data_IF_786655419563
#
_entry.id   IF_786655419563
#
_cell.length_a   1.000
_cell.length_b   1.000
_cell.length_c   1.000
_cell.angle_alpha   90.00
_cell.angle_beta   90.00
_cell.angle_gamma   90.00
#
_symmetry.space_group_name_H-M   'P 1'
#
loop_
_entity.id
_entity.type
_entity.pdbx_description
1 polymer ?
#
# COMPACT_ATOMS: atom_id res chain seq x y z
N UNK A 1 -17.39 9.04 -7.89
CA UNK A 1 -16.09 9.02 -7.34
C UNK A 1 -15.72 9.13 -8.56
N UNK A 2 -14.67 10.04 -8.51
CA UNK A 2 -14.01 10.38 -9.60
C UNK A 2 -12.63 9.35 -9.38
N UNK A 3 -12.37 8.93 -11.09
CA UNK A 3 -11.19 7.81 -10.92
C UNK A 3 -10.02 8.79 -11.02
N UNK A 4 -8.87 8.78 -10.28
CA UNK A 4 -7.44 8.87 -10.23
C UNK A 4 -7.06 8.73 -11.72
N UNK A 5 -6.25 9.95 -12.21
CA UNK A 5 -5.40 9.55 -13.57
C UNK A 5 -4.18 9.56 -12.97
N UNK A 6 -2.97 8.89 -13.92
CA UNK A 6 -1.59 9.02 -13.74
C UNK A 6 -1.37 10.91 -13.14
N UNK A 7 -1.98 11.79 -13.25
CA UNK A 7 -1.74 13.25 -13.43
C UNK A 7 -1.90 13.39 -12.10
N UNK A 8 -3.27 12.66 -11.45
CA UNK A 8 -3.88 13.23 -9.81
C UNK A 8 -2.31 12.24 -8.98
N UNK A 9 -1.99 11.02 -9.41
CA UNK A 9 -1.26 9.69 -8.72
C UNK A 9 0.12 11.02 -8.98
N UNK A 10 0.96 11.68 -9.64
CA UNK A 10 1.96 12.58 -9.60
C UNK A 10 1.72 13.83 -8.68
N UNK A 11 0.15 14.08 -8.90
CA UNK A 11 0.41 15.79 -8.05
C UNK A 11 -0.13 15.55 -6.86
N UNK A 12 -0.28 14.10 -6.20
CA UNK A 12 -0.33 14.03 -5.26
C UNK A 12 0.80 13.62 -4.64
N UNK A 13 1.65 13.10 -5.31
CA UNK A 13 3.65 12.63 -5.27
C UNK A 13 3.96 13.84 -4.56
N UNK A 14 3.61 15.25 -5.18
CA UNK A 14 4.31 16.43 -5.20
C UNK A 14 3.80 17.19 -3.75
N UNK A 15 2.55 16.89 -3.08
CA UNK A 15 2.10 17.59 -2.02
C UNK A 15 3.13 17.33 -1.06
N UNK A 16 3.30 18.72 -0.73
CA UNK A 16 4.62 19.08 0.42
C UNK A 16 4.19 18.50 1.84
N UNK A 17 2.88 18.64 2.08
CA UNK A 17 2.66 18.83 3.46
C UNK A 17 1.55 16.80 3.92
N UNK A 18 1.72 16.24 2.44
CA UNK A 18 0.80 14.72 2.64
C UNK A 18 1.63 13.79 3.43
N UNK A 19 0.99 13.46 4.69
CA UNK A 19 1.33 12.66 5.58
C UNK A 19 0.66 11.39 5.41
N UNK A 20 -0.74 11.22 5.20
CA UNK A 20 -1.57 10.22 4.85
C UNK A 20 -1.91 10.23 3.74
N UNK A 21 -2.14 9.03 3.04
CA UNK A 21 -2.61 9.22 1.75
C UNK A 21 -3.27 7.72 1.89
N UNK A 22 -4.60 8.04 1.69
CA UNK A 22 -5.83 6.73 1.44
C UNK A 22 -6.84 7.18 0.10
N UNK A 23 -6.25 5.71 -0.42
CA UNK A 23 -6.61 5.52 -1.92
C UNK A 23 -7.34 3.99 -2.04
N UNK A 24 -8.98 4.44 -2.33
CA UNK A 24 -9.89 2.95 -2.11
C UNK A 24 -9.98 2.74 -4.13
N UNK A 25 -9.42 1.59 -4.15
CA UNK A 25 -9.57 1.12 -5.38
C UNK A 25 -10.84 0.55 -6.17
N UNK A 26 -11.55 1.05 -7.09
CA UNK A 26 -12.49 0.80 -7.55
C UNK A 26 -13.07 -0.11 -8.59
N UNK A 27 -11.68 -1.00 -9.33
CA UNK A 27 -11.74 -1.60 -10.35
C UNK A 27 -10.21 -2.21 -10.19
N UNK A 28 -10.16 -3.35 -10.69
CA UNK A 28 -9.30 -4.55 -11.07
C UNK A 28 -8.10 -3.86 -11.74
N UNK A 29 -7.44 -2.73 -11.62
CA UNK A 29 -6.28 -2.04 -11.83
C UNK A 29 -5.11 -2.30 -10.77
N UNK A 30 -3.94 -1.84 -11.36
CA UNK A 30 -2.12 -2.32 -10.93
C UNK A 30 -2.80 -0.61 -10.04
N UNK A 31 -2.24 -0.92 -8.69
CA UNK A 31 -1.86 0.76 -8.09
C UNK A 31 -0.66 0.47 -8.03
N UNK A 32 0.15 1.64 -9.41
CA UNK A 32 1.76 2.07 -9.30
C UNK A 32 2.29 3.04 -8.79
N UNK A 33 2.94 3.14 -7.28
CA UNK A 33 3.49 5.00 -6.78
C UNK A 33 4.66 5.02 -7.33
N UNK A 34 5.18 4.56 -8.71
CA UNK A 34 6.52 4.70 -9.63
C UNK A 34 5.92 5.70 -10.45
N UNK A 35 6.64 6.87 -10.03
CA UNK A 35 6.55 7.96 -10.91
C UNK A 35 7.72 8.27 -12.06
N UNK A 36 7.28 8.25 -13.03
CA UNK A 36 8.94 8.72 -13.84
C UNK A 36 9.08 9.65 -14.78
N UNK A 37 9.84 10.79 -14.98
CA UNK A 37 9.86 11.53 -15.31
C UNK A 37 11.25 11.78 -16.18
N UNK A 38 11.02 11.85 -17.57
CA UNK A 38 12.04 11.84 -18.47
C UNK A 38 13.33 10.38 -18.43
N UNK A 39 12.40 9.62 -18.07
CA UNK A 39 12.91 8.13 -17.89
C UNK A 39 14.13 8.09 -16.33
N UNK A 40 13.88 9.22 -15.53
CA UNK A 40 14.50 8.96 -14.18
C UNK A 40 13.18 8.90 -13.21
N UNK A 41 13.34 7.77 -12.41
CA UNK A 41 12.39 7.38 -11.36
C UNK A 41 12.52 9.00 -10.29
N UNK A 42 11.20 9.58 -10.26
CA UNK A 42 10.97 10.84 -9.12
C UNK A 42 10.54 10.44 -7.65
N UNK A 43 11.31 11.49 -7.22
CA UNK A 43 11.40 11.34 -5.43
C UNK A 43 9.82 11.63 -4.79
N UNK A 44 8.75 11.04 -5.20
CA UNK A 44 7.64 10.99 -5.14
C UNK A 44 6.74 10.79 -3.64
N UNK A 45 5.95 11.35 -3.04
CA UNK A 45 5.55 10.95 -1.75
C UNK A 45 6.63 10.77 -0.51
N UNK A 46 7.11 11.56 -0.92
CA UNK A 46 8.68 11.40 0.47
C UNK A 46 8.04 12.13 1.59
N UNK A 47 6.39 12.47 1.79
CA UNK A 47 6.51 12.99 3.14
C UNK A 47 5.26 11.94 3.95
N UNK A 48 4.61 10.87 3.15
CA UNK A 48 3.82 10.11 3.13
C UNK A 48 4.37 9.15 4.59
N UNK A 49 3.44 8.90 5.18
CA UNK A 49 3.64 7.91 6.58
C UNK A 49 2.93 7.27 6.50
N UNK A 50 1.95 7.20 5.99
CA UNK A 50 0.69 6.27 6.16
C UNK A 50 -0.28 6.14 4.86
N UNK A 51 -0.17 4.93 4.30
CA UNK A 51 -1.14 4.35 2.80
C UNK A 51 -1.81 3.97 3.39
N UNK A 52 -3.17 4.20 3.65
CA UNK A 52 -4.47 3.44 3.79
C UNK A 52 -4.25 2.40 2.14
N UNK A 53 -4.68 1.50 1.88
CA UNK A 53 -5.77 1.29 0.57
C UNK A 53 -6.84 0.39 1.26
N UNK A 54 -7.58 0.67 0.48
CA UNK A 54 -9.32 -0.20 0.41
C UNK A 54 -9.49 -0.72 -1.04
N UNK A 55 -9.98 -1.93 -0.69
CA UNK A 55 -10.21 -2.21 -2.17
C UNK A 55 -12.24 -2.36 -1.97
N UNK A 56 -12.62 -2.03 -3.10
CA UNK A 56 -13.91 -1.56 -2.75
C UNK A 56 -15.00 -2.62 -3.68
N UNK A 57 -14.09 -4.11 -4.42
CA UNK A 57 -15.48 -5.05 -4.20
C UNK A 57 -14.76 -6.49 -4.00
N UNK A 58 -15.34 -7.51 -3.11
CA UNK A 58 -15.14 -8.81 -2.78
C UNK A 58 -14.00 -9.72 -3.91
N UNK A 59 -14.23 -9.50 -4.94
CA UNK A 59 -13.38 -10.20 -6.48
C UNK A 59 -12.04 -9.51 -6.99
N UNK A 60 -11.88 -7.84 -6.06
CA UNK A 60 -11.18 -7.19 -6.57
C UNK A 60 -9.67 -7.89 -6.28
N UNK A 61 -8.58 -7.60 -7.99
CA UNK A 61 -7.44 -8.21 -7.42
C UNK A 61 -6.79 -6.71 -6.97
N UNK A 62 -6.03 -6.71 -6.17
CA UNK A 62 -5.00 -5.64 -5.67
C UNK A 62 -3.23 -6.35 -6.00
N UNK A 63 -3.08 -5.41 -6.83
CA UNK A 63 -1.42 -5.21 -7.08
C UNK A 63 -0.90 -3.59 -7.09
N UNK A 64 0.49 -3.64 -6.15
CA UNK A 64 0.55 -2.12 -5.76
C UNK A 64 2.06 -2.82 -6.24
N UNK A 65 2.68 -1.62 -6.91
CA UNK A 65 3.75 -1.38 -7.11
C UNK A 65 4.19 -0.23 -6.71
N UNK A 66 5.55 -0.68 -5.51
CA UNK A 66 6.18 0.34 -4.81
C UNK A 66 7.74 1.02 -5.83
N UNK A 67 7.84 2.13 -6.01
CA UNK A 67 9.08 2.72 -6.98
C UNK A 67 10.19 2.20 -5.76
N UNK A 68 11.42 2.63 -6.52
CA UNK A 68 12.95 2.59 -5.63
C UNK A 68 12.71 3.79 -5.08
N UNK A 69 12.47 5.02 -5.26
CA UNK A 69 12.64 6.23 -4.58
C UNK A 69 11.39 6.79 -4.37
N UNK A 70 10.31 5.90 -3.82
CA UNK A 70 8.88 6.47 -3.92
C UNK A 70 8.92 6.35 -1.54
N UNK A 71 7.91 7.65 -1.37
CA UNK A 71 7.56 7.20 -0.06
C UNK A 71 8.47 6.36 0.67
N UNK A 72 9.37 7.26 0.77
CA UNK A 72 10.96 7.37 1.78
C UNK A 72 10.21 6.96 3.23
N UNK A 73 9.48 7.57 3.74
CA UNK A 73 9.25 8.04 5.50
C UNK A 73 7.48 7.16 5.08
N UNK A 74 7.33 6.14 4.48
CA UNK A 74 6.87 5.32 4.70
C UNK A 74 6.80 4.16 6.15
N UNK A 75 5.92 5.18 7.23
CA UNK A 75 6.18 3.88 8.37
C UNK A 75 4.87 3.30 8.78
N UNK A 76 3.82 2.84 8.05
CA UNK A 76 2.36 1.99 8.13
C UNK A 76 1.91 1.86 6.54
N UNK A 77 1.88 0.73 6.44
CA UNK A 77 1.13 0.24 5.51
C UNK A 77 -0.49 -0.41 5.59
N UNK A 78 -1.56 0.33 5.49
CA UNK A 78 -2.84 -0.44 5.97
C UNK A 78 -3.47 -1.01 4.73
N UNK A 79 -3.86 -2.12 4.94
CA UNK A 79 -4.64 -2.81 3.32
C UNK A 79 -6.03 -3.28 4.42
N UNK A 80 -7.31 -2.49 3.31
CA UNK A 80 -8.48 -3.03 3.97
C UNK A 80 -8.78 -4.27 2.82
N UNK A 81 -8.86 -5.58 3.36
CA UNK A 81 -8.97 -6.42 2.32
C UNK A 81 -10.33 -7.15 2.24
N UNK A 82 -11.36 -6.49 1.12
CA UNK A 82 -12.35 -6.88 1.40
C UNK A 82 -12.89 -8.28 0.93
N UNK A 83 -13.24 -8.87 2.02
CA UNK A 83 -13.33 -10.60 2.06
C UNK A 83 -13.67 -11.45 0.37
N UNK A 84 -13.68 -12.43 0.48
CA UNK A 84 -13.53 -13.28 -0.91
C UNK A 84 -11.88 -14.07 -1.30
N UNK A 85 -12.10 -14.25 -2.35
CA UNK A 85 -10.60 -15.51 -3.06
C UNK A 85 -9.84 -14.11 -3.91
N UNK A 86 -9.17 -12.82 -3.64
CA UNK A 86 -8.71 -12.33 -4.93
C UNK A 86 -7.34 -12.19 -4.44
N UNK A 87 -6.64 -12.47 -5.67
CA UNK A 87 -4.92 -12.08 -5.41
C UNK A 87 -3.94 -10.67 -4.79
N UNK A 88 -3.66 -10.76 -3.47
CA UNK A 88 -2.69 -9.50 -3.60
C UNK A 88 -1.28 -10.20 -3.95
N UNK A 89 -1.32 -8.96 -4.17
CA UNK A 89 0.56 -8.71 -4.79
C UNK A 89 1.23 -7.42 -4.86
N UNK A 90 2.15 -7.35 -3.54
CA UNK A 90 2.78 -6.56 -3.12
C UNK A 90 3.97 -6.37 -4.15
N UNK A 91 5.30 -5.17 -4.82
CA UNK A 91 5.94 -5.14 -5.19
C UNK A 91 7.04 -4.25 -4.94
N UNK A 92 7.82 -4.35 -4.70
CA UNK A 92 8.91 -3.15 -3.80
C UNK A 92 9.00 -2.67 -2.44
N UNK A 93 8.46 -3.61 -1.84
CA UNK A 93 8.21 -3.66 -0.38
C UNK A 93 9.61 -3.11 -0.01
N UNK A 94 10.37 -3.59 -0.62
CA UNK A 94 11.98 -3.70 -0.36
C UNK A 94 12.61 -2.35 -0.08
N UNK A 95 11.99 -1.53 -1.04
CA UNK A 95 12.69 -0.13 -0.96
C UNK A 95 12.03 0.69 -0.02
N UNK A 96 11.12 0.25 0.82
CA UNK A 96 10.56 1.06 1.71
C UNK A 96 11.35 1.11 3.38
N UNK A 97 12.14 1.80 3.08
CA UNK A 97 13.10 1.99 3.83
C UNK A 97 12.46 2.56 5.61
N UNK A 98 11.60 3.16 5.59
CA UNK A 98 11.40 3.22 6.77
C UNK A 98 9.96 2.46 7.42
N UNK A 99 9.58 1.49 6.56
CA UNK A 99 8.44 0.70 6.88
C UNK A 99 8.94 -0.04 8.46
N UNK A 100 7.77 0.07 9.16
CA UNK A 100 7.47 -0.33 10.63
C UNK A 100 7.04 -1.47 10.82
N UNK A 101 5.37 -0.78 10.34
CA UNK A 101 4.27 -2.10 10.40
C UNK A 101 3.65 -2.15 8.97
N UNK A 102 3.00 -3.35 8.66
CA UNK A 102 1.53 -3.71 8.33
C UNK A 102 0.11 -4.06 9.02
N UNK A 103 -0.58 -3.23 8.45
CA UNK A 103 -1.71 -3.51 8.96
C UNK A 103 -2.69 -4.46 8.18
N UNK A 104 -3.58 -5.53 8.08
CA UNK A 104 -4.24 -6.34 7.33
C UNK A 104 -5.75 -6.11 8.47
N UNK A 105 -6.46 -4.79 7.83
CA UNK A 105 -7.99 -4.95 8.43
C UNK A 105 -9.12 -5.93 7.48
N UNK A 106 -9.90 -6.20 7.82
CA UNK A 106 -11.25 -6.87 7.64
C UNK A 106 -10.92 -8.14 6.34
N UNK A 107 -9.72 -8.58 6.64
CA UNK A 107 -9.63 -9.56 5.44
C UNK A 107 -10.56 -10.87 6.09
N UNK A 108 -10.60 -11.61 5.07
CA UNK A 108 -11.41 -13.39 5.15
C UNK A 108 -10.61 -14.43 5.46
N UNK A 109 -8.98 -13.41 3.84
CA UNK A 109 -8.16 -14.69 3.72
C UNK A 109 -6.95 -13.95 4.58
N UNK A 110 -6.97 -13.33 5.60
CA UNK A 110 -6.03 -12.41 6.02
C UNK A 110 -4.81 -13.03 6.81
N UNK A 111 -4.76 -14.53 6.90
CA UNK A 111 -3.82 -15.79 7.45
C UNK A 111 -2.82 -15.95 6.21
N UNK A 112 -3.21 -16.20 5.03
CA UNK A 112 -2.58 -16.62 4.15
C UNK A 112 -1.90 -15.52 3.34
N UNK A 113 -2.44 -14.12 3.17
CA UNK A 113 -1.97 -12.71 2.96
C UNK A 113 -1.15 -12.66 4.19
N UNK A 114 -0.88 -12.52 5.51
CA UNK A 114 -0.31 -12.40 6.40
C UNK A 114 1.12 -13.01 6.56
N UNK A 115 0.97 -14.49 6.12
CA UNK A 115 2.25 -15.40 5.72
C UNK A 115 3.32 -15.11 5.04
N UNK A 116 2.44 -14.58 3.51
CA UNK A 116 2.55 -13.77 2.13
C UNK A 116 4.01 -12.93 2.35
N UNK A 117 3.32 -11.92 3.30
CA UNK A 117 4.05 -10.76 3.18
C UNK A 117 5.08 -10.61 4.83
N UNK A 118 4.37 -11.58 5.65
CA UNK A 118 6.27 -12.17 6.61
C UNK A 118 6.98 -12.49 5.47
N UNK A 119 7.10 -13.57 4.93
CA UNK A 119 7.89 -14.11 3.96
C UNK A 119 8.66 -12.87 3.08
N UNK A 120 8.22 -12.22 2.52
CA UNK A 120 8.64 -10.78 1.72
C UNK A 120 9.20 -10.52 2.36
N UNK A 121 8.80 -9.44 3.43
CA UNK A 121 9.40 -8.35 4.70
C UNK A 121 10.48 -9.29 5.64
N UNK A 122 10.33 -10.55 5.66
CA UNK A 122 11.42 -11.43 6.35
C UNK A 122 13.34 -10.91 5.96
N UNK A 123 13.04 -10.68 4.56
CA UNK A 123 14.79 -9.90 4.05
C UNK A 123 14.62 -8.23 4.17
N UNK A 124 13.71 -7.86 5.12
CA UNK A 124 14.10 -6.18 4.18
C UNK A 124 14.69 -5.90 5.82
N UNK A 125 15.46 -5.03 5.33
CA UNK A 125 16.13 -4.46 6.59
C UNK A 125 15.73 -4.04 8.03
N UNK A 126 14.53 -3.89 8.04
CA UNK A 126 14.08 -2.73 8.74
C UNK A 126 13.29 -4.01 9.98
N UNK A 127 13.11 -5.18 9.41
CA UNK A 127 11.78 -6.33 9.49
C UNK A 127 10.42 -5.68 9.76
N UNK A 128 9.70 -5.27 9.23
CA UNK A 128 8.31 -4.58 9.51
C UNK A 128 7.63 -5.59 10.03
N UNK A 129 6.89 -5.38 10.84
CA UNK A 129 5.92 -6.41 11.90
C UNK A 129 4.66 -6.12 10.64
N UNK A 130 4.08 -7.50 10.97
CA UNK A 130 2.55 -7.57 9.59
C UNK A 130 1.57 -7.69 10.87
N UNK A 131 1.12 -7.57 11.06
CA UNK A 131 -0.54 -7.34 12.29
C UNK A 131 -1.48 -7.71 11.23
N UNK A 132 -2.70 -8.61 12.03
CA UNK A 132 -4.07 -8.43 11.93
C UNK A 132 -4.67 -7.41 12.20
N UNK A 133 -5.76 -6.74 12.61
CA UNK A 133 -6.69 -5.76 13.33
C UNK A 133 -7.31 -6.58 13.76
N UNK A 134 -7.46 -6.77 15.08
CA UNK A 134 -8.82 -7.61 15.89
C UNK A 134 -10.14 -6.83 16.07
N UNK A 135 -11.33 -7.51 15.53
CA UNK A 135 -12.29 -6.85 15.43
C UNK A 135 -12.88 -6.00 16.68
N UNK A 136 -13.09 -4.60 16.30
CA UNK A 136 -12.66 -3.99 17.45
C UNK A 136 -14.25 -4.43 18.28
N UNK A 137 -14.38 -4.79 19.65
CA UNK A 137 -15.45 -5.01 20.36
C UNK A 137 -16.67 -3.75 20.67
N UNK A 138 -17.49 -4.20 19.46
CA UNK A 138 -18.52 -2.85 19.91
C UNK A 138 -19.14 -2.91 20.98
N UNK A 139 -18.91 -1.42 21.72
CA UNK A 139 -19.47 -1.11 23.06
C UNK A 139 -20.80 -0.93 23.25
#
# INVERSE_FOLDING_TARGET
MDTLTGIDVKFLGELPQLSILRVKQLQDRELSFRVVVNNVEDDSYRNVKVLQIACGCSSSNLHVTFGSSTMEKLELLEVDCCGGSPSYQFSGLENLGELKQVLLLNSSNAETLKLKLQTQLAKHPNKPVVKLEEPRPSS
#
